data_IF_077311233465
#
_entry.id   IF_077311233465
#
_cell.length_a   1.000
_cell.length_b   1.000
_cell.length_c   1.000
_cell.angle_alpha   90.00
_cell.angle_beta   90.00
_cell.angle_gamma   90.00
#
_symmetry.space_group_name_H-M   'P 1'
#
loop_
_entity.id
_entity.type
_entity.pdbx_description
1 polymer ?
#
# COMPACT_ATOMS: atom_id res chain seq x y z
N UNK A 1 -12.79 -37.87 -0.82
CA UNK A 1 -13.03 -36.66 0.51
C UNK A 1 -13.25 -35.03 -0.21
N UNK A 2 -14.36 -34.68 -0.60
CA UNK A 2 -14.52 -33.61 -1.33
C UNK A 2 -15.98 -33.37 -1.20
N UNK A 3 -16.74 -33.61 0.70
CA UNK A 3 -17.87 -33.79 0.60
C UNK A 3 -18.67 -32.80 1.21
N UNK A 4 -17.37 -31.87 2.21
CA UNK A 4 -18.44 -30.76 2.62
C UNK A 4 -17.65 -29.45 2.73
N UNK A 5 -17.16 -29.17 2.05
CA UNK A 5 -16.27 -27.65 1.02
C UNK A 5 -17.29 -27.18 0.32
N UNK A 6 -18.02 -28.38 -0.75
CA UNK A 6 -18.96 -28.47 -1.39
C UNK A 6 -20.13 -27.81 -1.37
N UNK A 7 -20.81 -28.18 0.03
CA UNK A 7 -21.99 -27.68 0.75
C UNK A 7 -22.21 -27.33 0.73
N UNK A 8 -21.65 -25.87 1.26
CA UNK A 8 -22.07 -24.23 1.24
C UNK A 8 -22.03 -23.92 0.11
N UNK A 9 -21.97 -24.36 -1.47
CA UNK A 9 -22.12 -24.01 -2.81
C UNK A 9 -23.26 -23.97 -3.37
N UNK A 10 -24.75 -25.25 -2.49
CA UNK A 10 -25.80 -25.16 -2.75
C UNK A 10 -26.66 -23.76 -2.39
N UNK A 11 -26.41 -23.85 -0.90
CA UNK A 11 -27.06 -22.03 -0.85
C UNK A 11 -26.03 -20.65 -1.13
N UNK A 12 -27.43 -20.06 -1.19
CA UNK A 12 -26.70 -18.63 -1.31
C UNK A 12 -25.80 -18.42 -0.30
N UNK A 13 -24.66 -17.87 -0.02
CA UNK A 13 -23.42 -17.80 0.97
C UNK A 13 -23.89 -16.82 1.33
N UNK A 14 -24.70 -16.17 1.12
CA UNK A 14 -25.66 -14.60 1.78
C UNK A 14 -27.02 -15.35 2.82
N UNK A 15 -26.84 -16.32 2.54
CA UNK A 15 -28.38 -16.85 3.58
C UNK A 15 -27.82 -17.53 5.03
N UNK A 16 -26.75 -18.04 4.85
CA UNK A 16 -25.79 -18.82 6.02
C UNK A 16 -25.44 -17.86 7.30
N UNK A 17 -25.85 -18.04 8.01
CA UNK A 17 -25.15 -17.07 9.28
C UNK A 17 -24.08 -17.27 9.69
N UNK A 18 -23.47 -15.53 9.85
CA UNK A 18 -21.83 -15.32 9.92
C UNK A 18 -21.64 -16.51 10.98
N UNK A 19 -22.01 -16.75 12.20
CA UNK A 19 -21.78 -17.44 13.04
C UNK A 19 -20.60 -18.84 12.21
N UNK A 20 -21.96 -20.22 11.61
CA UNK A 20 -21.16 -20.61 10.51
C UNK A 20 -20.06 -20.29 9.22
N UNK A 21 -20.46 -19.35 8.72
CA UNK A 21 -19.53 -18.98 7.73
C UNK A 21 -18.22 -19.02 8.47
N UNK A 22 -17.84 -18.17 9.91
CA UNK A 22 -16.71 -17.93 10.43
C UNK A 22 -16.37 -18.88 10.95
N UNK A 23 -16.54 -20.11 11.43
CA UNK A 23 -16.90 -21.80 11.74
C UNK A 23 -15.66 -22.50 10.72
N UNK A 24 -16.31 -21.99 9.61
CA UNK A 24 -16.04 -22.68 8.54
C UNK A 24 -14.59 -22.37 8.14
N UNK A 25 -14.79 -20.65 7.93
CA UNK A 25 -13.09 -20.16 7.81
C UNK A 25 -12.21 -20.57 8.61
N UNK A 26 -12.59 -20.62 9.68
CA UNK A 26 -11.70 -21.03 10.85
C UNK A 26 -11.03 -22.42 10.68
N UNK A 27 -11.91 -23.38 10.40
CA UNK A 27 -11.40 -24.67 10.21
C UNK A 27 -10.84 -24.94 8.67
N UNK A 28 -11.25 -24.51 7.60
CA UNK A 28 -10.23 -24.33 6.11
C UNK A 28 -8.72 -23.33 7.03
N UNK A 29 -9.05 -22.37 7.33
CA UNK A 29 -7.75 -21.83 8.36
C UNK A 29 -6.47 -22.50 9.00
N UNK A 30 -7.65 -23.39 10.21
CA UNK A 30 -6.63 -24.35 10.65
C UNK A 30 -6.03 -25.24 10.06
N UNK A 31 -6.42 -26.18 9.20
CA UNK A 31 -5.90 -26.93 8.60
C UNK A 31 -5.08 -26.82 7.41
N UNK A 32 -4.85 -25.69 6.79
CA UNK A 32 -3.95 -25.13 5.74
C UNK A 32 -2.54 -24.69 6.23
N UNK A 33 -2.85 -23.52 6.96
CA UNK A 33 -2.13 -22.53 8.01
C UNK A 33 -1.61 -23.10 9.32
N UNK A 34 -2.33 -23.86 10.22
CA UNK A 34 -2.27 -24.34 11.50
C UNK A 34 -2.58 -22.80 12.54
N UNK A 35 -2.15 -23.17 13.52
CA UNK A 35 -1.98 -21.97 14.48
C UNK A 35 -1.14 -20.74 14.42
N UNK A 36 -0.04 -20.50 13.72
CA UNK A 36 0.77 -19.77 13.17
C UNK A 36 0.96 -18.86 12.64
N UNK A 37 0.72 -17.39 13.44
CA UNK A 37 0.55 -16.11 12.92
C UNK A 37 1.97 -15.60 12.34
N UNK A 38 1.87 -15.12 11.19
CA UNK A 38 3.03 -14.38 10.89
C UNK A 38 3.09 -13.23 10.68
N UNK A 39 3.58 -12.02 11.01
CA UNK A 39 3.59 -10.63 10.46
C UNK A 39 4.88 -10.35 9.69
N UNK A 40 4.85 -9.47 9.10
CA UNK A 40 5.61 -8.09 8.23
C UNK A 40 6.09 -7.37 9.14
N UNK A 41 6.96 -6.45 9.82
CA UNK A 41 7.02 -5.18 10.00
C UNK A 41 7.72 -4.29 9.01
N UNK A 42 6.63 -3.46 8.34
CA UNK A 42 7.39 -2.41 7.45
C UNK A 42 6.85 -1.10 8.23
N UNK A 43 7.54 -0.01 7.10
CA UNK A 43 7.91 1.45 7.37
C UNK A 43 6.91 1.80 6.35
N UNK A 44 5.84 2.72 6.73
CA UNK A 44 5.04 3.93 5.43
C UNK A 44 5.89 5.06 5.06
N UNK A 45 5.99 4.91 3.39
CA UNK A 45 6.33 5.89 2.92
C UNK A 45 5.81 6.59 1.67
N UNK A 46 4.68 7.69 2.25
CA UNK A 46 3.83 8.41 1.26
C UNK A 46 4.69 9.09 0.72
N UNK A 47 4.82 9.00 -0.66
CA UNK A 47 5.99 9.18 -1.65
C UNK A 47 4.95 10.71 -2.14
N UNK A 48 3.43 10.57 -2.43
CA UNK A 48 2.94 11.71 -2.84
C UNK A 48 1.43 10.98 -1.99
N UNK A 49 0.47 12.66 -1.61
CA UNK A 49 -0.61 12.49 -1.23
C UNK A 49 -1.77 12.84 -2.96
N UNK A 50 -1.11 13.29 -3.78
CA UNK A 50 -1.83 13.68 -5.27
C UNK A 50 -2.21 12.56 -5.60
N UNK A 51 -3.37 12.36 -6.54
CA UNK A 51 -4.31 11.41 -7.17
C UNK A 51 -5.06 12.11 -8.32
N UNK A 52 -4.43 11.40 -9.15
CA UNK A 52 -5.52 11.70 -10.82
C UNK A 52 -6.66 11.45 -10.72
N UNK A 53 -6.99 10.43 -9.38
CA UNK A 53 -8.56 9.73 -9.41
C UNK A 53 -9.05 10.56 -8.81
N UNK A 54 -10.33 10.98 -8.12
CA UNK A 54 -11.45 11.00 -7.28
C UNK A 54 -12.35 9.99 -6.72
N UNK A 55 -11.90 9.06 -5.81
CA UNK A 55 -12.60 7.91 -5.19
C UNK A 55 -13.29 9.18 -3.64
N UNK A 56 -14.76 8.43 -3.96
CA UNK A 56 -15.27 9.66 -2.72
C UNK A 56 -14.83 8.90 -1.18
N UNK A 57 -14.48 7.45 -1.57
CA UNK A 57 -13.67 6.73 0.03
C UNK A 57 -12.47 6.63 0.32
N UNK A 58 -11.65 7.93 -0.25
CA UNK A 58 -10.29 8.02 -0.48
C UNK A 58 -10.11 9.39 0.26
N UNK A 59 -9.58 8.76 1.97
CA UNK A 59 -8.76 9.66 2.95
C UNK A 59 -7.59 10.16 2.36
N UNK A 60 -6.89 9.26 1.76
CA UNK A 60 -5.58 9.64 1.42
C UNK A 60 -5.30 10.78 0.41
N UNK A 61 -5.67 10.76 -0.64
CA UNK A 61 -5.82 11.68 -1.73
C UNK A 61 -5.96 13.50 -0.90
N UNK A 62 -5.57 14.20 -1.46
CA UNK A 62 -5.14 15.60 -1.06
C UNK A 62 -5.15 16.54 -2.13
N UNK A 63 -5.72 17.47 -2.37
CA UNK A 63 -5.70 18.76 -3.17
C UNK A 63 -3.92 19.16 -2.82
N UNK A 64 -3.37 19.57 -3.77
CA UNK A 64 -2.36 20.36 -4.27
C UNK A 64 -2.25 21.49 -2.69
N UNK A 65 -3.08 22.19 -2.54
CA UNK A 65 -3.56 23.72 -1.58
C UNK A 65 -2.95 22.99 -0.22
N UNK A 66 -3.12 21.68 0.09
CA UNK A 66 -2.63 21.21 1.53
C UNK A 66 -1.67 20.55 1.55
N UNK A 67 -1.01 20.60 0.66
CA UNK A 67 0.38 19.99 0.79
C UNK A 67 1.48 21.04 0.61
N UNK A 68 2.81 20.72 1.46
CA UNK A 68 3.84 21.90 1.29
C UNK A 68 4.83 21.23 -0.04
N UNK A 69 4.79 20.18 -1.00
CA UNK A 69 5.46 19.56 -1.61
C UNK A 69 4.78 18.76 -2.53
N UNK A 70 4.27 18.40 -3.85
CA UNK A 70 4.24 17.69 -4.71
C UNK A 70 4.44 15.79 -4.63
N UNK A 71 5.78 15.53 -4.14
CA UNK A 71 6.15 14.70 -3.90
C UNK A 71 6.90 14.76 -2.22
N UNK A 72 7.32 13.79 -1.65
CA UNK A 72 8.62 13.55 -0.66
C UNK A 72 10.26 14.00 -1.28
N UNK A 73 10.83 14.38 -1.08
CA UNK A 73 12.37 14.49 -1.04
C UNK A 73 12.67 13.72 -0.93
N UNK A 74 14.21 13.10 -1.33
CA UNK A 74 14.99 11.83 -1.37
C UNK A 74 15.46 11.74 0.13
N UNK A 75 15.49 12.66 0.50
CA UNK A 75 16.32 13.20 2.14
C UNK A 75 15.33 12.64 3.02
N UNK A 76 13.89 13.03 2.62
CA UNK A 76 12.62 12.84 3.46
C UNK A 76 12.10 11.70 3.14
N UNK A 77 12.56 10.62 2.54
CA UNK A 77 11.85 9.04 1.95
C UNK A 77 12.96 8.70 3.07
N UNK A 78 14.26 8.72 2.95
CA UNK A 78 15.38 8.09 3.07
C UNK A 78 15.37 8.26 4.87
N UNK A 79 14.72 9.37 5.36
CA UNK A 79 14.40 9.97 6.53
C UNK A 79 13.72 8.75 7.64
N UNK A 80 12.41 8.76 6.61
CA UNK A 80 11.44 7.94 6.98
C UNK A 80 11.58 6.54 7.23
N UNK A 81 12.76 5.79 5.71
CA UNK A 81 12.79 4.48 5.90
C UNK A 81 14.47 4.16 6.88
N UNK A 82 15.16 5.14 7.06
CA UNK A 82 16.30 4.54 8.22
C UNK A 82 15.94 4.67 9.98
N UNK A 83 14.48 5.29 10.02
CA UNK A 83 13.48 5.27 11.09
C UNK A 83 12.94 4.18 11.15
N UNK A 84 12.43 3.26 10.04
CA UNK A 84 11.56 2.22 9.78
C UNK A 84 12.80 0.62 10.04
N UNK A 85 13.92 1.21 9.71
CA UNK A 85 15.19 0.66 9.60
C UNK A 85 15.44 0.36 11.51
N UNK A 86 15.76 1.58 12.05
CA UNK A 86 16.49 1.52 13.43
C UNK A 86 15.53 0.85 14.56
N UNK A 87 13.93 1.13 13.75
CA UNK A 87 12.25 0.44 14.76
C UNK A 87 12.62 -0.78 14.41
N UNK A 88 13.12 -1.69 13.54
CA UNK A 88 13.21 -3.20 12.80
C UNK A 88 12.20 -3.68 11.81
N UNK A 89 11.93 -2.65 11.01
CA UNK A 89 11.03 -2.75 10.14
C UNK A 89 12.32 -3.42 8.90
N UNK A 90 11.48 -4.75 8.29
CA UNK A 90 12.01 -5.78 7.27
C UNK A 90 11.35 -4.85 5.84
N UNK A 91 10.55 -4.34 5.82
CA UNK A 91 10.16 -3.74 4.50
C UNK A 91 9.15 -1.90 4.31
N UNK A 92 9.45 -1.76 3.32
CA UNK A 92 9.53 -0.14 3.23
C UNK A 92 8.03 -0.23 2.14
N UNK A 93 7.67 0.23 2.80
CA UNK A 93 5.81 0.05 1.80
C UNK A 93 6.05 1.78 1.52
N UNK A 94 6.15 1.89 0.24
CA UNK A 94 5.63 3.33 -0.47
C UNK A 94 3.99 3.20 -1.02
N UNK A 95 3.31 4.54 -0.33
CA UNK A 95 2.27 4.61 -1.11
C UNK A 95 2.06 5.81 -1.52
N UNK A 96 1.42 6.14 -2.72
CA UNK A 96 0.96 7.01 -3.90
C UNK A 96 0.16 7.43 -4.43
N UNK A 97 -0.53 8.35 -4.76
CA UNK A 97 -2.27 8.52 -5.39
C UNK A 97 -1.37 8.07 -7.22
N UNK A 98 -2.50 7.77 -7.75
CA UNK A 98 -2.31 7.42 -9.23
C UNK A 98 -1.81 8.16 -10.36
N UNK A 99 -0.53 8.32 -10.67
CA UNK A 99 -0.25 9.31 -11.61
C UNK A 99 -0.83 10.84 -11.67
N UNK A 100 -0.78 11.83 -10.44
CA UNK A 100 -0.75 12.81 -9.95
C UNK A 100 -0.41 13.71 -11.46
N UNK A 101 0.21 13.97 -11.85
CA UNK A 101 1.18 14.45 -12.95
C UNK A 101 0.22 14.39 -14.28
N UNK A 102 -0.85 13.77 -14.19
CA UNK A 102 -1.95 13.96 -15.58
C UNK A 102 -3.03 14.82 -14.84
N UNK A 103 -3.11 15.01 -13.88
CA UNK A 103 -4.22 15.73 -13.78
C UNK A 103 -3.42 17.33 -12.67
N UNK A 104 -2.70 17.15 -12.23
CA UNK A 104 -1.82 18.48 -11.26
C UNK A 104 -0.81 19.21 -11.86
N UNK A 105 -0.77 20.10 -12.25
CA UNK A 105 0.27 20.73 -13.43
C UNK A 105 1.70 20.81 -12.56
N UNK A 106 1.33 21.19 -11.00
CA UNK A 106 2.69 21.06 -10.17
C UNK A 106 3.04 20.04 -9.83
N UNK A 107 2.53 18.93 -9.93
CA UNK A 107 2.84 17.45 -9.97
C UNK A 107 3.45 17.45 -10.98
N UNK A 108 3.55 17.52 -12.22
CA UNK A 108 4.25 17.43 -13.78
C UNK A 108 5.30 18.18 -13.95
N UNK A 109 4.92 19.40 -13.19
CA UNK A 109 6.03 20.28 -13.40
C UNK A 109 7.19 20.47 -12.61
N UNK A 110 6.96 19.40 -11.06
CA UNK A 110 7.79 19.34 -10.27
C UNK A 110 8.92 18.21 -10.61
N UNK A 111 7.59 16.82 -11.31
CA UNK A 111 8.87 15.97 -11.73
C UNK A 111 9.96 16.53 -12.86
N UNK A 112 9.37 16.89 -13.70
CA UNK A 112 10.13 17.83 -15.27
C UNK A 112 10.85 18.55 -14.28
N UNK A 113 11.10 19.33 -13.37
CA UNK A 113 12.43 19.95 -12.86
C UNK A 113 13.50 19.59 -11.79
N UNK A 114 12.64 17.92 -10.84
CA UNK A 114 13.86 16.95 -10.88
C UNK A 114 14.38 15.84 -12.15
N UNK A 115 14.26 15.94 -13.15
CA UNK A 115 14.80 15.31 -14.29
C UNK A 115 13.68 13.87 -14.35
N UNK A 116 12.38 13.97 -13.63
CA UNK A 116 11.57 12.20 -13.85
C UNK A 116 10.69 12.84 -14.96
N UNK A 117 10.34 11.62 -15.85
CA UNK A 117 9.20 11.59 -16.74
C UNK A 117 7.71 11.11 -16.08
N UNK A 118 7.48 10.22 -15.04
CA UNK A 118 6.44 10.05 -14.54
C UNK A 118 6.63 10.11 -12.69
N UNK A 119 5.82 9.96 -11.85
CA UNK A 119 5.51 9.42 -10.58
C UNK A 119 6.01 7.91 -10.62
N UNK A 120 6.57 7.26 -11.64
CA UNK A 120 6.31 5.19 -11.24
C UNK A 120 8.10 5.78 -11.76
N UNK A 121 8.55 6.50 -12.51
CA UNK A 121 10.26 7.01 -12.49
C UNK A 121 10.76 6.99 -11.27
N UNK A 122 10.18 8.31 -10.22
CA UNK A 122 10.69 8.82 -9.31
C UNK A 122 10.08 7.40 -8.09
N UNK A 123 9.15 6.89 -8.08
CA UNK A 123 9.12 5.97 -7.51
C UNK A 123 10.26 4.73 -7.19
N UNK A 124 11.01 4.58 -8.75
CA UNK A 124 11.83 3.55 -8.80
C UNK A 124 12.57 4.16 -8.40
N UNK A 125 13.24 4.89 -8.21
CA UNK A 125 14.80 5.63 -7.77
C UNK A 125 14.32 5.82 -6.49
N UNK A 126 13.68 6.20 -5.91
CA UNK A 126 13.54 5.99 -4.38
C UNK A 126 13.52 4.84 -3.82
N UNK A 127 12.97 4.05 -4.38
CA UNK A 127 12.90 2.50 -3.58
C UNK A 127 14.33 1.70 -4.20
N UNK A 128 15.09 1.85 -5.03
CA UNK A 128 16.19 2.01 -5.02
C UNK A 128 17.16 2.24 -4.12
N UNK A 129 17.18 3.54 -4.39
CA UNK A 129 17.87 4.56 -2.49
C UNK A 129 17.38 3.99 -1.76
N UNK A 130 16.55 3.62 -1.06
CA UNK A 130 16.03 2.96 0.25
C UNK A 130 16.30 1.41 0.67
N UNK A 131 16.65 0.98 -1.10
CA UNK A 131 17.10 -0.50 -0.70
C UNK A 131 18.55 -0.72 -0.21
N UNK A 132 19.46 0.31 -1.33
CA UNK A 132 20.83 0.78 -1.17
C UNK A 132 20.82 1.07 0.28
N UNK A 133 20.52 2.27 0.64
CA UNK A 133 20.69 2.95 2.09
C UNK A 133 20.35 2.52 3.07
N UNK A 134 19.33 1.22 3.29
CA UNK A 134 18.58 0.88 4.40
C UNK A 134 18.85 -0.80 4.52
N UNK A 135 18.88 -1.44 3.31
CA UNK A 135 19.26 -3.07 3.09
C UNK A 135 18.57 -3.55 2.55
#
# INVERSE_FOLDING_TARGET
MLSESRRVLESSVAEIPTSELMRQARLIRDKTFGSRVTYSPKVFIPLTMLCRDKCGYCTFAQPPAKLENPYLLAEQVLAIAKQGAKAGCHEALFTLGERPELRYEVARDWLKQNNYDSTVHYLHDMAALVLKETG
#
